data_IF_834921233258
#
_entry.id   IF_834921233258
#
_cell.length_a   1.000
_cell.length_b   1.000
_cell.length_c   1.000
_cell.angle_alpha   90.00
_cell.angle_beta   90.00
_cell.angle_gamma   90.00
#
_symmetry.space_group_name_H-M   'P 1'
#
loop_
_entity.id
_entity.type
_entity.pdbx_description
1 polymer ?
#
# COMPACT_ATOMS: atom_id res chain seq x y z
N UNK A 1 83.69 9.13 -31.61
CA UNK A 1 83.56 7.25 -31.94
C UNK A 1 82.06 7.30 -32.25
N UNK A 2 81.11 7.23 -32.92
CA UNK A 2 80.63 5.96 -33.39
C UNK A 2 79.47 5.62 -32.33
N UNK A 3 78.31 5.62 -32.24
CA UNK A 3 77.01 5.71 -33.98
C UNK A 3 75.87 5.22 -33.58
N UNK A 4 74.66 5.60 -34.23
CA UNK A 4 73.18 5.64 -34.40
C UNK A 4 73.08 3.96 -35.19
N UNK A 5 71.97 3.12 -34.49
CA UNK A 5 71.07 2.33 -35.71
C UNK A 5 70.09 1.84 -34.75
N UNK A 6 68.45 2.56 -35.65
CA UNK A 6 68.22 1.73 -36.24
C UNK A 6 67.46 1.07 -35.54
N UNK A 7 66.04 0.61 -35.45
CA UNK A 7 64.48 0.38 -36.34
C UNK A 7 64.45 -0.87 -36.79
N UNK A 8 63.72 -1.18 -36.43
CA UNK A 8 62.57 -2.27 -36.66
C UNK A 8 61.28 -2.91 -35.65
N UNK A 9 59.84 -2.27 -36.26
CA UNK A 9 58.82 -2.40 -37.40
C UNK A 9 58.02 -3.41 -36.70
N UNK A 10 56.91 -3.68 -36.45
CA UNK A 10 55.47 -4.40 -36.57
C UNK A 10 55.20 -5.50 -36.16
N UNK A 11 54.42 -5.99 -35.63
CA UNK A 11 53.30 -6.53 -35.97
C UNK A 11 52.09 -6.89 -35.07
N UNK A 12 51.00 -6.16 -35.33
CA UNK A 12 49.68 -5.96 -34.56
C UNK A 12 49.22 -7.67 -35.24
N UNK A 13 48.52 -8.61 -33.78
CA UNK A 13 46.85 -9.45 -34.55
C UNK A 13 46.28 -9.36 -33.57
N UNK A 14 45.06 -9.38 -33.81
CA UNK A 14 43.91 -9.25 -32.98
C UNK A 14 43.54 -10.73 -33.10
N UNK A 15 42.56 -11.23 -31.82
CA UNK A 15 41.47 -12.18 -31.57
C UNK A 15 41.76 -13.78 -31.47
N UNK A 16 41.26 -14.71 -30.74
CA UNK A 16 39.54 -14.51 -30.61
C UNK A 16 39.46 -15.55 -28.92
N UNK A 17 38.60 -14.53 -28.44
CA UNK A 17 36.81 -15.47 -28.12
C UNK A 17 36.52 -16.77 -28.59
N UNK A 18 36.49 -17.76 -27.89
CA UNK A 18 35.35 -18.57 -28.23
C UNK A 18 35.75 -20.20 -26.85
N UNK A 19 34.78 -20.12 -25.84
CA UNK A 19 33.94 -21.36 -25.99
C UNK A 19 33.01 -21.11 -24.28
N UNK A 20 31.83 -21.27 -24.43
CA UNK A 20 30.71 -21.86 -24.79
C UNK A 20 30.71 -22.87 -23.47
N UNK A 21 29.88 -22.44 -22.56
CA UNK A 21 27.92 -23.01 -22.58
C UNK A 21 27.57 -24.63 -22.57
N UNK A 22 27.00 -25.03 -21.79
CA UNK A 22 26.37 -26.02 -21.18
C UNK A 22 27.16 -27.49 -20.52
N UNK A 23 26.84 -27.76 -19.36
CA UNK A 23 25.99 -28.86 -18.79
C UNK A 23 25.15 -28.88 -17.56
N UNK A 24 23.92 -28.38 -17.87
CA UNK A 24 22.81 -28.38 -16.99
C UNK A 24 22.52 -29.89 -17.17
N UNK A 25 22.75 -30.66 -16.20
CA UNK A 25 22.45 -32.10 -15.35
C UNK A 25 23.01 -32.47 -14.02
N UNK A 26 22.54 -31.92 -12.83
CA UNK A 26 22.89 -32.40 -11.46
C UNK A 26 21.19 -32.61 -10.74
N UNK A 27 20.25 -32.29 -11.88
CA UNK A 27 18.79 -32.92 -11.25
C UNK A 27 18.94 -34.40 -11.56
N UNK A 28 19.23 -35.21 -10.14
CA UNK A 28 18.56 -36.64 -10.34
C UNK A 28 19.33 -37.40 -8.94
N UNK A 29 18.75 -38.03 -7.83
CA UNK A 29 19.18 -38.82 -7.26
C UNK A 29 19.09 -38.40 -5.47
N UNK A 30 17.75 -38.27 -5.26
CA UNK A 30 17.38 -38.98 -4.04
C UNK A 30 16.47 -38.11 -3.78
N UNK A 31 15.11 -38.81 -4.37
CA UNK A 31 14.35 -40.52 -3.87
C UNK A 31 14.05 -39.77 -1.86
N UNK A 32 12.96 -39.53 -1.75
CA UNK A 32 12.58 -39.70 -0.22
C UNK A 32 10.66 -39.28 -0.33
N UNK A 33 10.26 -40.04 -1.14
CA UNK A 33 8.63 -40.59 -1.44
C UNK A 33 8.19 -41.00 0.42
N UNK A 34 7.21 -41.43 1.00
CA UNK A 34 6.59 -41.68 2.07
C UNK A 34 6.39 -40.50 3.08
N UNK A 35 5.16 -39.94 3.26
CA UNK A 35 3.84 -40.88 3.02
C UNK A 35 2.33 -39.80 3.31
N UNK A 36 1.53 -40.31 2.66
CA UNK A 36 -0.07 -39.82 2.30
C UNK A 36 -0.77 -40.42 3.51
N UNK A 37 -1.18 -39.34 4.50
CA UNK A 37 -1.97 -39.23 5.79
C UNK A 37 -3.12 -38.68 5.41
N UNK A 38 -4.04 -39.89 4.05
CA UNK A 38 -5.33 -39.01 4.24
C UNK A 38 -6.30 -40.21 5.46
N UNK A 39 -6.63 -39.22 6.79
CA UNK A 39 -7.80 -39.33 7.79
C UNK A 39 -9.19 -39.07 7.44
N UNK A 40 -9.83 -39.92 6.55
CA UNK A 40 -10.98 -39.42 6.38
C UNK A 40 -12.07 -39.69 7.84
N UNK A 41 -12.39 -38.96 8.17
CA UNK A 41 -13.18 -39.17 9.71
C UNK A 41 -14.85 -38.72 9.64
N UNK A 42 -15.56 -39.50 8.52
CA UNK A 42 -16.86 -38.81 8.42
C UNK A 42 -17.75 -39.93 9.85
N UNK A 43 -18.50 -38.74 10.46
CA UNK A 43 -19.69 -39.83 11.26
C UNK A 43 -20.58 -38.94 10.80
N UNK A 44 -21.22 -39.85 10.59
CA UNK A 44 -22.76 -39.47 10.53
C UNK A 44 -23.45 -38.69 11.59
N UNK A 45 -25.06 -37.33 11.16
CA UNK A 45 -26.43 -38.04 10.99
C UNK A 45 -27.23 -37.86 12.39
N UNK A 46 -28.07 -37.18 12.21
CA UNK A 46 -29.44 -37.47 12.81
C UNK A 46 -29.36 -37.46 14.83
N UNK A 47 -30.40 -36.39 15.39
CA UNK A 47 -31.94 -36.26 14.92
C UNK A 47 -32.38 -35.57 16.31
N UNK A 48 -33.49 -34.62 15.84
CA UNK A 48 -34.84 -34.27 16.78
C UNK A 48 -34.00 -32.71 17.79
N UNK A 49 -35.17 -32.14 17.98
CA UNK A 49 -36.75 -31.86 18.07
C UNK A 49 -36.32 -32.05 19.80
N UNK A 50 -37.09 -30.72 20.65
CA UNK A 50 -38.61 -30.06 20.45
C UNK A 50 -38.34 -29.00 21.70
N UNK A 51 -39.06 -28.38 21.53
CA UNK A 51 -39.93 -27.18 23.03
C UNK A 51 -39.46 -26.16 23.07
N UNK A 52 -40.51 -25.09 22.51
CA UNK A 52 -40.98 -23.66 23.04
C UNK A 52 -41.12 -23.93 24.71
N UNK A 53 -41.37 -23.05 25.40
CA UNK A 53 -42.33 -22.79 26.34
C UNK A 53 -42.60 -21.22 25.72
N UNK A 54 -44.12 -20.71 26.48
CA UNK A 54 -44.47 -19.23 25.95
C UNK A 54 -44.35 -18.37 27.25
N UNK A 55 -43.77 -17.14 26.95
CA UNK A 55 -44.23 -16.46 27.83
C UNK A 55 -45.30 -15.01 27.63
N UNK A 56 -46.84 -15.79 28.25
CA UNK A 56 -47.51 -14.40 27.68
C UNK A 56 -47.80 -13.31 28.97
N UNK A 57 -47.97 -12.80 28.75
CA UNK A 57 -48.97 -11.23 29.56
C UNK A 57 -49.54 -10.63 28.94
N UNK A 58 -50.80 -10.03 29.24
CA UNK A 58 -52.07 -9.76 28.56
C UNK A 58 -52.07 -7.88 28.33
N UNK A 59 -52.45 -7.65 26.81
CA UNK A 59 -52.91 -6.12 27.21
C UNK A 59 -54.38 -5.58 27.64
N UNK A 60 -53.98 -4.44 28.07
CA UNK A 60 -55.74 -4.04 28.38
C UNK A 60 -55.68 -2.69 27.51
N UNK A 61 -56.85 -2.39 26.86
CA UNK A 61 -57.51 -1.65 26.20
C UNK A 61 -57.27 -0.50 25.96
N UNK A 62 -57.92 0.02 24.44
CA UNK A 62 -58.37 1.18 24.00
C UNK A 62 -58.43 2.50 24.61
N UNK A 63 -58.14 3.77 23.70
CA UNK A 63 -58.86 4.41 23.44
C UNK A 63 -58.17 5.37 22.43
N UNK A 64 -59.27 5.24 21.09
CA UNK A 64 -58.81 6.40 19.89
C UNK A 64 -59.51 7.49 20.29
N UNK A 65 -59.12 8.22 19.48
CA UNK A 65 -59.27 9.85 19.80
C UNK A 65 -58.51 10.48 18.51
N UNK A 66 -59.07 10.90 17.64
CA UNK A 66 -58.33 11.48 16.30
C UNK A 66 -57.74 13.17 16.05
N UNK A 67 -56.15 12.73 16.11
CA UNK A 67 -55.47 14.03 15.80
C UNK A 67 -55.24 14.19 14.54
N UNK A 68 -55.51 15.57 13.88
CA UNK A 68 -55.72 15.96 12.77
C UNK A 68 -54.44 16.17 12.47
N UNK A 69 -54.23 15.57 10.92
CA UNK A 69 -52.87 15.62 10.36
C UNK A 69 -52.66 17.02 9.76
N UNK A 70 -51.40 17.84 10.67
CA UNK A 70 -50.54 18.62 10.25
C UNK A 70 -49.43 18.07 9.60
N UNK A 71 -48.56 18.66 8.73
CA UNK A 71 -47.66 17.96 7.93
C UNK A 71 -46.52 18.33 8.27
N UNK A 72 -46.18 18.08 9.74
CA UNK A 72 -44.69 17.84 10.01
C UNK A 72 -43.47 18.08 9.07
N UNK A 73 -43.40 18.62 8.49
CA UNK A 73 -41.71 18.44 7.85
C UNK A 73 -40.70 18.09 8.81
N UNK A 74 -40.25 16.75 8.40
CA UNK A 74 -39.47 16.18 9.06
C UNK A 74 -37.70 16.48 8.36
N UNK A 75 -37.18 16.73 8.61
CA UNK A 75 -35.93 17.34 8.34
C UNK A 75 -35.01 15.89 7.97
N UNK A 76 -35.40 15.41 6.72
CA UNK A 76 -34.96 13.69 6.25
C UNK A 76 -33.37 14.15 6.11
N UNK A 77 -32.40 13.98 7.04
CA UNK A 77 -31.36 13.62 6.69
C UNK A 77 -30.65 12.47 6.24
N UNK A 78 -30.83 12.60 4.92
CA UNK A 78 -30.20 11.66 4.07
C UNK A 78 -28.78 11.19 4.40
N UNK A 79 -28.46 10.26 4.63
CA UNK A 79 -27.16 9.43 5.23
C UNK A 79 -26.19 10.31 3.87
N UNK A 80 -25.10 10.59 4.50
CA UNK A 80 -23.86 11.93 3.09
C UNK A 80 -23.16 10.68 2.71
N UNK A 81 -22.87 10.11 1.51
CA UNK A 81 -22.71 9.03 0.31
C UNK A 81 -21.08 9.07 1.42
N UNK A 82 -20.57 8.19 1.39
CA UNK A 82 -19.19 7.44 1.78
C UNK A 82 -18.16 7.93 1.52
N UNK A 83 -18.36 8.51 0.10
CA UNK A 83 -17.61 9.33 -0.94
C UNK A 83 -17.11 11.10 -0.26
N UNK A 84 -17.86 11.11 0.40
CA UNK A 84 -17.97 12.42 1.37
C UNK A 84 -16.96 12.35 2.05
N UNK A 85 -16.71 11.67 3.02
CA UNK A 85 -15.97 11.29 3.93
C UNK A 85 -14.22 11.20 3.92
N UNK A 86 -13.92 10.78 2.28
CA UNK A 86 -13.06 11.13 2.07
C UNK A 86 -12.46 12.58 1.58
N UNK A 87 -10.88 12.56 1.80
CA UNK A 87 -10.15 13.94 1.45
C UNK A 87 -9.71 13.85 -0.30
N UNK A 88 -9.92 14.71 -1.10
CA UNK A 88 -8.98 14.58 -2.36
C UNK A 88 -8.39 15.92 -2.17
N UNK A 89 -6.46 15.91 -2.64
CA UNK A 89 -6.01 17.26 -2.48
C UNK A 89 -5.38 17.43 -3.99
N UNK A 90 -5.16 18.89 -4.34
CA UNK A 90 -4.66 18.76 -5.71
C UNK A 90 -3.28 18.25 -5.65
N UNK A 91 -3.26 17.95 -7.35
CA UNK A 91 -1.96 17.29 -7.33
C UNK A 91 -0.65 18.88 -7.59
N UNK A 92 -0.08 18.59 -6.58
CA UNK A 92 0.98 20.02 -6.22
C UNK A 92 2.53 19.11 -6.10
N UNK A 93 2.73 18.07 -5.92
CA UNK A 93 3.91 17.07 -6.76
C UNK A 93 4.37 16.04 -7.25
N UNK A 94 5.33 15.83 -8.30
CA UNK A 94 6.23 14.79 -9.14
C UNK A 94 7.11 13.90 -8.27
N UNK A 95 6.87 12.75 -7.98
CA UNK A 95 7.96 12.36 -7.54
C UNK A 95 8.31 11.33 -8.90
N UNK A 96 9.62 11.20 -8.78
CA UNK A 96 10.15 9.91 -9.83
C UNK A 96 10.88 8.32 -9.29
N UNK A 97 10.18 7.69 -9.67
CA UNK A 97 10.79 7.00 -8.51
C UNK A 97 10.69 5.55 -9.87
N UNK A 98 11.77 4.95 -9.74
CA UNK A 98 12.35 4.00 -10.45
C UNK A 98 12.63 4.71 -11.92
N UNK A 99 12.16 5.47 -12.35
CA UNK A 99 12.17 6.36 -13.96
C UNK A 99 11.01 6.58 -13.91
N UNK A 100 10.01 5.99 -13.35
CA UNK A 100 8.47 6.54 -13.29
C UNK A 100 8.15 7.93 -12.57
N UNK A 101 7.02 8.37 -13.39
CA UNK A 101 6.49 9.87 -12.91
C UNK A 101 4.91 9.29 -12.23
N UNK A 102 5.33 9.95 -10.82
CA UNK A 102 3.83 9.26 -9.64
C UNK A 102 3.11 11.10 -9.40
N UNK A 103 1.83 11.27 -9.78
CA UNK A 103 1.11 12.85 -9.46
C UNK A 103 1.04 12.37 -7.84
N UNK A 104 1.84 13.38 -7.17
CA UNK A 104 1.13 13.31 -6.37
C UNK A 104 0.37 14.22 -4.88
N UNK A 105 -0.64 14.37 -4.49
CA UNK A 105 -1.34 14.74 -3.82
C UNK A 105 -0.77 15.12 -2.25
N UNK A 106 -0.66 16.66 -1.87
CA UNK A 106 0.33 16.72 -1.03
C UNK A 106 -0.17 16.88 0.54
N UNK A 107 -0.64 16.26 1.59
CA UNK A 107 -1.29 16.51 3.07
C UNK A 107 -0.21 17.40 3.44
N UNK A 108 -0.03 18.69 3.46
CA UNK A 108 0.74 19.77 4.04
C UNK A 108 0.40 19.91 5.82
N UNK A 109 -1.06 19.96 6.23
CA UNK A 109 -1.34 19.94 7.54
C UNK A 109 -1.59 18.88 8.10
N UNK A 110 -1.80 18.40 9.65
CA UNK A 110 -1.37 17.96 10.40
C UNK A 110 -3.16 16.69 10.53
N UNK A 111 -4.34 17.65 9.66
CA UNK A 111 -5.65 17.03 9.80
C UNK A 111 -5.39 16.39 8.21
N UNK A 112 -4.81 17.32 7.50
CA UNK A 112 -4.87 16.20 5.90
C UNK A 112 -4.13 14.82 6.00
N UNK A 113 -3.00 14.73 6.87
CA UNK A 113 -2.27 13.86 7.22
C UNK A 113 -2.56 12.88 8.01
N UNK A 114 -3.31 12.75 8.67
CA UNK A 114 -4.05 12.59 9.92
C UNK A 114 -5.64 11.49 9.03
N UNK A 115 -6.05 12.16 8.17
CA UNK A 115 -6.74 11.64 7.12
C UNK A 115 -6.16 10.51 6.20
N UNK A 116 -4.82 11.32 5.76
CA UNK A 116 -4.33 10.60 4.44
C UNK A 116 -5.20 10.23 3.50
N UNK A 117 -5.45 8.53 3.12
CA UNK A 117 -6.05 7.90 1.91
C UNK A 117 -7.74 7.15 3.02
N UNK A 118 -7.99 7.50 3.80
CA UNK A 118 -9.28 7.38 4.34
C UNK A 118 -10.59 7.72 3.18
N UNK A 119 -11.10 6.26 3.50
CA UNK A 119 -12.71 6.23 3.14
C UNK A 119 -13.03 6.77 1.50
N UNK A 120 -11.76 6.49 0.56
CA UNK A 120 -11.72 6.64 -0.85
C UNK A 120 -11.23 5.68 -1.65
N UNK A 121 -11.77 5.11 -2.85
CA UNK A 121 -11.08 4.12 -3.59
C UNK A 121 -9.64 4.05 -4.35
N UNK A 122 -9.16 2.65 -4.25
CA UNK A 122 -8.36 3.03 -4.83
C UNK A 122 -7.15 3.65 -5.37
N UNK A 123 -5.91 3.65 -5.18
CA UNK A 123 -5.37 5.32 -6.25
C UNK A 123 -5.06 3.73 -7.28
N UNK A 124 -4.92 4.76 -8.50
CA UNK A 124 -4.07 4.57 -9.74
C UNK A 124 -2.79 4.26 -9.92
N UNK A 125 -2.21 3.87 -10.86
CA UNK A 125 -0.71 3.65 -10.86
C UNK A 125 0.63 4.14 -10.99
N UNK A 126 -0.07 5.64 -11.47
CA UNK A 126 0.63 6.68 -11.67
C UNK A 126 0.29 8.00 -10.39
N UNK A 127 -0.28 7.63 -9.28
CA UNK A 127 -1.12 8.29 -8.20
C UNK A 127 -0.69 7.93 -6.84
N UNK A 128 -0.23 8.83 -6.53
CA UNK A 128 -0.03 8.67 -4.60
C UNK A 128 -0.24 9.85 -3.96
N UNK A 129 0.41 9.71 -2.19
CA UNK A 129 -0.07 10.89 -1.54
C UNK A 129 1.48 10.90 -0.58
N UNK A 130 1.67 12.41 -0.76
CA UNK A 130 3.01 12.51 -0.35
C UNK A 130 2.83 13.71 1.04
N UNK A 131 3.63 12.82 1.74
CA UNK A 131 3.41 13.59 3.75
C UNK A 131 4.89 14.03 3.97
N UNK A 132 5.00 15.26 4.03
CA UNK A 132 6.31 16.20 3.92
C UNK A 132 6.05 16.30 5.58
N UNK A 133 7.78 16.36 6.25
CA UNK A 133 7.86 16.96 7.54
C UNK A 133 9.19 17.33 7.91
N UNK A 134 9.01 19.07 8.26
CA UNK A 134 9.82 19.88 8.55
C UNK A 134 10.04 20.12 9.45
N UNK A 135 11.27 19.81 10.56
CA UNK A 135 12.15 18.67 10.27
C UNK A 135 11.61 17.26 10.20
N UNK A 136 12.96 16.85 9.69
CA UNK A 136 13.00 15.11 9.53
C UNK A 136 12.52 14.95 10.88
N UNK A 137 11.80 13.48 11.36
CA UNK A 137 11.54 13.15 12.69
C UNK A 137 11.03 11.71 12.74
N UNK A 138 10.91 10.91 13.54
CA UNK A 138 10.55 9.76 13.98
C UNK A 138 9.10 9.70 13.90
N UNK A 139 8.72 9.01 12.08
CA UNK A 139 7.20 8.61 11.70
C UNK A 139 6.70 7.40 11.70
N UNK A 140 5.64 7.01 11.74
CA UNK A 140 5.03 5.70 11.71
C UNK A 140 3.99 5.90 10.61
N UNK A 141 3.31 5.25 10.16
CA UNK A 141 1.68 5.57 9.51
C UNK A 141 0.80 3.88 10.07
N UNK A 142 -0.44 4.52 9.74
CA UNK A 142 -1.30 2.96 10.01
C UNK A 142 -2.56 3.32 8.90
N UNK A 143 -3.12 1.78 8.94
CA UNK A 143 -4.08 1.69 7.80
C UNK A 143 -5.78 2.28 8.10
N UNK A 144 -6.24 2.71 9.11
CA UNK A 144 -7.29 2.54 9.80
C UNK A 144 -8.27 3.42 8.83
N UNK A 145 -8.99 2.98 8.69
CA UNK A 145 -10.24 3.25 7.26
C UNK A 145 -9.54 3.68 6.25
N UNK A 146 -8.85 3.28 5.77
CA UNK A 146 -8.15 3.14 4.02
C UNK A 146 -8.73 1.98 3.99
N UNK A 147 -8.89 1.68 2.54
CA UNK A 147 -9.96 0.63 2.04
C UNK A 147 -8.89 -0.27 1.45
N UNK A 148 -7.99 0.19 0.56
CA UNK A 148 -6.83 -0.66 -0.17
C UNK A 148 -5.56 -0.62 1.08
N UNK A 149 -4.56 -1.92 0.70
CA UNK A 149 -3.35 -1.61 0.84
C UNK A 149 -2.47 -1.45 0.28
N UNK A 150 -1.71 -0.40 0.89
CA UNK A 150 -0.45 0.28 0.52
C UNK A 150 0.81 0.01 0.47
N UNK A 151 1.79 0.68 -0.26
CA UNK A 151 3.54 0.59 -0.30
C UNK A 151 3.41 2.04 0.58
N UNK A 152 4.27 2.02 1.66
CA UNK A 152 4.59 3.39 2.18
C UNK A 152 6.25 3.92 1.73
N UNK A 153 6.76 4.70 0.91
CA UNK A 153 7.96 4.88 1.02
C UNK A 153 8.74 5.99 1.95
N UNK A 154 9.69 5.23 2.64
CA UNK A 154 10.41 6.84 3.71
C UNK A 154 11.60 7.12 3.16
N UNK A 155 11.55 8.59 3.17
CA UNK A 155 12.60 9.40 2.45
C UNK A 155 13.33 10.46 3.77
N UNK A 156 14.22 10.08 3.67
CA UNK A 156 15.19 11.02 4.27
C UNK A 156 16.30 12.00 3.08
N UNK A 157 16.04 13.17 3.26
CA UNK A 157 16.85 14.19 1.99
C UNK A 157 16.71 13.10 0.49
N UNK A 158 15.47 12.51 0.34
CA UNK A 158 15.35 12.01 -0.65
C UNK A 158 15.57 10.39 -1.04
N UNK A 159 16.52 9.85 -0.05
CA UNK A 159 17.04 9.10 0.50
C UNK A 159 15.92 7.93 0.62
N UNK A 160 15.63 6.86 -0.03
CA UNK A 160 14.83 5.81 0.93
C UNK A 160 15.20 5.36 2.26
N UNK A 161 14.64 5.35 2.91
CA UNK A 161 15.22 5.20 4.58
C UNK A 161 14.47 3.77 4.67
N UNK A 162 13.42 3.31 4.41
CA UNK A 162 12.07 2.47 4.67
C UNK A 162 11.85 2.40 3.64
N UNK A 163 10.78 1.35 3.32
CA UNK A 163 9.72 0.43 2.63
C UNK A 163 8.31 -0.14 3.35
N UNK A 164 7.96 -0.20 3.46
CA UNK A 164 6.10 -0.62 3.96
C UNK A 164 5.85 -1.27 2.79
N UNK A 165 6.04 -2.30 2.78
CA UNK A 165 5.30 -3.31 1.64
C UNK A 165 4.11 -3.60 1.77
N UNK A 166 2.76 -3.31 0.80
CA UNK A 166 1.57 -3.69 1.23
C UNK A 166 0.74 -3.98 2.75
N UNK A 167 1.28 -3.09 2.88
CA UNK A 167 0.56 -2.48 4.54
C UNK A 167 -1.14 -2.88 4.40
N UNK A 168 -1.68 -3.52 5.59
CA UNK A 168 -2.88 -4.02 5.45
C UNK A 168 -3.73 -3.11 6.06
N UNK A 169 -5.03 -2.89 5.82
CA UNK A 169 -6.21 -2.35 6.11
C UNK A 169 -6.61 -2.75 7.21
N UNK A 170 -7.47 -1.98 8.09
CA UNK A 170 -7.89 -2.09 9.71
C UNK A 170 -9.05 -1.24 9.82
N UNK A 171 -9.92 -1.42 10.29
CA UNK A 171 -10.83 -0.58 10.64
C UNK A 171 -11.29 -0.60 12.58
N UNK A 172 -10.69 -1.53 13.18
CA UNK A 172 -11.11 -1.43 14.29
C UNK A 172 -9.45 -1.45 15.05
N UNK A 173 -9.16 -1.10 16.54
CA UNK A 173 -7.99 -1.10 17.51
C UNK A 173 -7.61 -1.71 17.59
N UNK A 174 -6.29 -2.25 18.05
CA UNK A 174 -5.23 -1.49 17.75
C UNK A 174 -5.16 -1.86 16.43
N UNK A 175 -4.83 -0.59 15.84
CA UNK A 175 -4.67 -0.59 13.81
C UNK A 175 -2.72 -1.20 13.98
N UNK A 176 -2.25 -2.17 13.07
CA UNK A 176 -0.64 -1.96 12.97
C UNK A 176 -0.56 -0.88 12.17
N UNK A 177 1.43 -0.64 12.62
CA UNK A 177 1.85 0.68 12.76
C UNK A 177 3.06 0.23 11.55
N UNK A 178 2.98 0.70 11.07
CA UNK A 178 4.60 0.79 9.89
C UNK A 178 5.57 2.01 9.40
N UNK A 179 6.79 1.85 9.58
CA UNK A 179 7.08 0.27 10.41
C UNK A 179 6.77 0.64 12.00
N UNK A 180 7.06 -0.44 12.75
CA UNK A 180 6.89 -0.77 14.13
C UNK A 180 7.35 -0.32 15.09
N UNK A 181 8.20 0.31 14.81
CA UNK A 181 9.26 1.17 15.82
C UNK A 181 9.40 2.82 15.26
N UNK A 182 8.65 3.15 13.76
CA UNK A 182 8.93 4.28 13.12
C UNK A 182 10.58 4.11 12.52
N UNK A 183 10.53 5.43 11.40
CA UNK A 183 11.73 5.65 11.30
C UNK A 183 11.82 7.13 10.90
N UNK A 184 13.23 7.57 11.18
CA UNK A 184 13.27 9.54 10.63
C UNK A 184 13.12 9.40 9.12
N UNK A 185 12.24 10.36 9.18
CA UNK A 185 11.94 10.99 7.80
C UNK A 185 11.74 11.96 7.70
N UNK A 186 11.79 12.72 6.19
CA UNK A 186 11.62 14.15 6.08
C UNK A 186 10.27 14.03 5.02
N UNK A 187 9.79 13.21 4.30
CA UNK A 187 8.83 12.73 3.49
C UNK A 187 8.52 11.11 3.73
N UNK A 188 7.26 11.09 3.73
CA UNK A 188 6.84 10.19 2.83
C UNK A 188 5.47 9.57 1.79
N UNK A 189 5.89 8.87 0.88
CA UNK A 189 5.26 8.77 -0.37
C UNK A 189 4.47 7.13 -0.14
N UNK A 190 2.82 7.48 -0.17
CA UNK A 190 2.18 6.18 -0.44
C UNK A 190 1.33 5.98 -1.73
N UNK A 191 1.68 5.18 -2.19
CA UNK A 191 1.37 4.58 -3.16
C UNK A 191 0.61 3.39 -3.27
N UNK A 192 0.09 2.92 -4.46
CA UNK A 192 -0.78 1.57 -4.67
C UNK A 192 0.20 0.29 -3.86
N UNK A 193 -0.26 -0.90 -3.04
CA UNK A 193 0.42 -1.80 -2.66
C UNK A 193 1.01 -2.61 -3.96
N UNK A 194 2.62 -2.78 -3.91
CA UNK A 194 2.97 -3.63 -4.83
C UNK A 194 3.77 -3.33 -5.67
N UNK A 195 3.37 -1.90 -5.90
CA UNK A 195 3.95 -0.97 -6.66
C UNK A 195 5.22 -0.64 -6.68
N UNK A 196 5.80 -0.67 -5.55
CA UNK A 196 7.74 -0.41 -5.47
C UNK A 196 8.05 -2.19 -5.23
N UNK A 197 7.47 -3.08 -5.36
CA UNK A 197 8.00 -4.18 -5.94
C UNK A 197 8.51 -4.70 -7.18
N UNK A 198 6.96 -4.08 -7.91
CA UNK A 198 7.33 -4.11 -9.93
C UNK A 198 7.93 -3.13 -10.13
N UNK A 199 8.38 -2.03 -9.62
CA UNK A 199 9.27 -1.22 -9.88
C UNK A 199 10.91 -1.53 -9.28
N UNK A 200 10.90 -2.48 -8.89
CA UNK A 200 12.21 -2.81 -8.33
C UNK A 200 12.93 -2.44 -7.42
N UNK A 201 11.71 -1.11 -6.36
CA UNK A 201 12.39 -0.12 -5.67
C UNK A 201 12.97 -0.52 -4.07
N UNK A 202 14.61 -0.01 -3.65
CA UNK A 202 15.27 -0.77 -2.77
C UNK A 202 15.41 0.32 -1.33
N UNK A 203 15.76 0.18 -0.34
CA UNK A 203 16.27 1.11 0.77
C UNK A 203 17.48 1.68 -0.10
N UNK A 204 17.92 2.69 0.14
CA UNK A 204 19.03 3.42 -0.37
C UNK A 204 18.77 4.15 -1.60
N UNK A 205 18.04 3.65 -2.47
CA UNK A 205 17.58 4.45 -3.59
C UNK A 205 17.33 5.92 -3.44
N UNK A 206 17.38 6.65 -4.62
CA UNK A 206 17.40 7.89 -4.40
C UNK A 206 16.30 8.17 -5.23
N UNK A 207 15.03 8.99 -4.53
CA UNK A 207 13.77 9.52 -5.49
C UNK A 207 13.76 11.36 -5.37
N UNK A 208 13.46 11.65 -6.50
CA UNK A 208 13.17 12.90 -6.67
C UNK A 208 11.70 13.66 -6.61
N UNK A 209 11.81 14.24 -5.39
CA UNK A 209 10.12 14.83 -5.12
C UNK A 209 10.16 16.60 -6.13
N UNK A 210 9.33 16.70 -6.83
CA UNK A 210 9.53 18.39 -7.34
C UNK A 210 8.13 18.60 -6.88
N UNK A 211 7.83 19.93 -6.18
CA UNK A 211 6.79 20.86 -5.91
C UNK A 211 6.72 21.45 -7.43
N UNK A 212 4.78 21.33 -7.34
CA UNK A 212 4.37 22.25 -8.56
C UNK A 212 3.92 23.92 -7.90
N UNK A 213 4.65 24.63 -8.89
CA UNK A 213 4.10 26.22 -8.24
C UNK A 213 2.98 26.05 -8.65
N UNK A 214 2.05 26.77 -7.53
CA UNK A 214 0.82 27.21 -8.00
C UNK A 214 0.76 27.52 -9.39
N UNK A 215 -0.58 27.52 -10.23
CA UNK A 215 -1.06 27.85 -11.59
C UNK A 215 -1.23 28.77 -11.13
N UNK A 216 -1.20 30.38 -11.18
CA UNK A 216 -1.51 31.33 -11.28
C UNK A 216 -2.98 31.27 -11.83
N UNK A 217 -4.17 30.69 -11.36
CA UNK A 217 -5.86 30.95 -10.86
C UNK A 217 -6.03 32.79 -11.84
#
# INVERSE_FOLDING_TARGET
MTGNITGDTSRNCDTPIHSSIQILQRVCIKLCTIGLSLSMIACSSLVLSDNAKPSTNPIPPVTTSPQTASPQLTPQTKPKPVSELGQYLPITAIAKIAGREIQLEVANTPQEQEKGLMFRPPLADDRGMLFPFNPARPVAFWMKNTPSPLDMIFLLDGKVVAIARNATTCKANPCPIYPENGVVADNVIEVRAGLTTEMGLQEGDQITVKFLLPKNQ
#
